data_IF_324620867212
#
_entry.id   IF_324620867212
#
_cell.length_a   1.000
_cell.length_b   1.000
_cell.length_c   1.000
_cell.angle_alpha   90.00
_cell.angle_beta   90.00
_cell.angle_gamma   90.00
#
_symmetry.space_group_name_H-M   'P 1'
#
loop_
_entity.id
_entity.type
_entity.pdbx_description
1 polymer ?
#
# COMPACT_ATOMS: atom_id res chain seq x y z
N UNK A 1 -14.70 3.60 1.53
CA UNK A 1 -13.25 4.28 1.92
C UNK A 1 -12.96 5.37 0.82
N UNK A 2 -12.29 6.23 1.82
CA UNK A 2 -12.17 7.54 0.69
C UNK A 2 -11.20 7.18 0.15
N UNK A 3 -11.12 6.70 -1.00
CA UNK A 3 -10.11 6.70 -2.10
C UNK A 3 -9.90 7.61 -2.94
N UNK A 4 -10.37 8.45 -2.62
CA UNK A 4 -10.14 10.13 -3.82
C UNK A 4 -9.05 10.88 -3.55
N UNK A 5 -8.55 10.78 -2.33
CA UNK A 5 -7.49 11.10 -1.64
C UNK A 5 -6.60 10.94 -2.13
N UNK A 6 -6.22 9.43 -2.56
CA UNK A 6 -5.27 8.31 -3.11
C UNK A 6 -4.69 8.79 -4.64
N UNK A 7 -5.66 9.98 -4.90
CA UNK A 7 -5.71 10.12 -6.63
C UNK A 7 -5.80 9.16 -7.63
N UNK A 8 -6.19 7.89 -7.31
CA UNK A 8 -6.27 6.82 -7.74
C UNK A 8 -7.54 6.49 -9.26
N UNK A 9 -8.30 7.25 -9.31
CA UNK A 9 -8.91 7.54 -11.00
C UNK A 9 -8.28 7.58 -11.54
N UNK A 10 -7.43 7.70 -11.76
CA UNK A 10 -6.28 8.11 -13.58
C UNK A 10 -5.97 6.62 -13.37
N UNK A 11 -5.94 5.20 -12.64
CA UNK A 11 -5.26 3.86 -13.13
C UNK A 11 -6.49 3.42 -13.06
N UNK A 12 -6.69 2.11 -13.69
CA UNK A 12 -7.35 0.83 -14.35
C UNK A 12 -6.58 -0.44 -13.87
N UNK A 13 -5.43 -0.89 -13.41
CA UNK A 13 -5.11 -2.03 -13.09
C UNK A 13 -5.06 -2.27 -11.60
N UNK A 14 -5.31 -2.67 -11.13
CA UNK A 14 -5.23 -2.57 -9.38
C UNK A 14 -4.76 -4.54 -8.86
N UNK A 15 -4.53 -4.43 -7.82
CA UNK A 15 -3.96 -5.50 -7.07
C UNK A 15 -4.84 -5.27 -5.62
N UNK A 16 -5.46 -6.02 -4.95
CA UNK A 16 -5.95 -5.85 -3.59
C UNK A 16 -5.56 -7.37 -2.84
N UNK A 17 -4.52 -6.95 -1.74
CA UNK A 17 -3.98 -7.82 -0.93
C UNK A 17 -4.14 -7.71 0.17
N UNK A 18 -4.16 -9.13 1.02
CA UNK A 18 -4.20 -9.02 2.51
C UNK A 18 -5.36 -8.34 3.23
N UNK A 19 -6.57 -7.71 2.46
CA UNK A 19 -7.86 -6.99 2.90
C UNK A 19 -8.79 -7.94 3.75
N UNK A 20 -9.43 -7.74 5.11
CA UNK A 20 -10.44 -8.15 5.21
C UNK A 20 -11.56 -8.44 4.56
N UNK A 21 -12.02 -9.65 4.58
CA UNK A 21 -13.37 -9.75 3.51
C UNK A 21 -14.19 -8.75 3.77
N UNK A 22 -15.15 -8.38 4.85
CA UNK A 22 -15.84 -7.76 4.52
C UNK A 22 -15.62 -5.96 4.69
N UNK A 23 -14.16 -5.62 4.07
CA UNK A 23 -13.52 -4.09 4.27
C UNK A 23 -12.29 -4.17 2.85
N UNK A 24 -12.94 -5.10 1.70
CA UNK A 24 -12.61 -5.26 0.65
C UNK A 24 -12.57 -3.92 -0.12
N UNK A 25 -11.82 -3.36 -0.70
CA UNK A 25 -11.91 -1.92 -1.59
C UNK A 25 -13.00 -2.44 -3.01
N UNK A 26 -13.87 -1.89 -3.43
CA UNK A 26 -14.05 -2.11 -4.86
C UNK A 26 -13.84 -1.60 -5.96
N UNK A 27 -12.85 -2.29 -6.29
CA UNK A 27 -12.22 -2.02 -7.23
C UNK A 27 -11.72 -3.30 -8.33
N UNK A 28 -11.59 -2.92 -9.62
CA UNK A 28 -11.37 -4.08 -10.80
C UNK A 28 -10.44 -4.18 -10.81
N UNK A 29 -10.04 -5.53 -10.08
CA UNK A 29 -8.56 -6.10 -10.01
C UNK A 29 -7.91 -7.16 -11.32
N UNK A 30 -6.74 -6.62 -11.34
CA UNK A 30 -6.00 -7.48 -12.55
C UNK A 30 -4.68 -8.38 -12.15
N UNK A 31 -4.20 -9.73 -12.92
CA UNK A 31 -3.31 -10.15 -12.13
C UNK A 31 -1.90 -9.94 -13.28
N UNK A 32 -1.79 -9.03 -14.55
CA UNK A 32 -0.71 -8.50 -14.63
C UNK A 32 -0.25 -7.01 -14.97
N UNK A 33 0.50 -7.03 -15.30
CA UNK A 33 0.86 -4.84 -15.49
C UNK A 33 0.15 -3.77 -14.30
N UNK A 34 0.91 -4.12 -13.29
CA UNK A 34 -0.54 -3.94 -12.26
C UNK A 34 0.21 -2.36 -11.71
N UNK A 35 -1.10 -1.35 -11.63
CA UNK A 35 -0.57 0.06 -11.50
C UNK A 35 -0.72 0.41 -10.35
N UNK A 36 -1.46 -0.53 -9.31
CA UNK A 36 -1.93 -0.10 -8.02
C UNK A 36 -1.71 -0.87 -7.37
N UNK A 37 -1.15 -1.17 -6.32
CA UNK A 37 -1.47 -2.46 -4.99
C UNK A 37 -1.43 -1.88 -4.02
N UNK A 38 -3.03 -2.03 -3.32
CA UNK A 38 -3.41 -1.98 -2.06
C UNK A 38 -3.32 -2.79 -1.60
N UNK A 39 -2.31 -2.74 -0.25
CA UNK A 39 -1.79 -3.90 0.20
C UNK A 39 -2.46 -3.52 2.20
N UNK A 40 -3.30 -4.12 2.42
CA UNK A 40 -3.37 -4.27 4.17
C UNK A 40 -2.23 -4.79 5.12
N UNK A 41 -2.22 -4.29 6.23
CA UNK A 41 -0.99 -4.44 7.02
C UNK A 41 -1.71 -4.16 8.26
N UNK A 42 -1.81 -5.79 8.62
CA UNK A 42 -2.40 -6.07 9.79
C UNK A 42 -1.54 -6.56 11.47
N UNK A 43 0.09 -6.80 10.57
CA UNK A 43 1.13 -6.96 11.50
C UNK A 43 2.38 -6.68 10.86
N UNK A 44 3.45 -6.02 11.72
CA UNK A 44 4.50 -6.03 10.75
C UNK A 44 5.29 -6.55 9.63
N UNK A 45 5.00 -7.68 9.79
CA UNK A 45 5.76 -8.90 9.44
C UNK A 45 4.77 -8.80 7.73
N UNK A 46 3.52 -8.18 7.88
CA UNK A 46 2.78 -7.20 6.30
C UNK A 46 3.26 -6.63 5.61
N UNK A 47 4.36 -6.03 6.04
CA UNK A 47 5.57 -5.26 5.44
C UNK A 47 6.36 -5.94 4.64
N UNK A 48 6.95 -6.62 5.09
CA UNK A 48 7.85 -8.09 4.71
C UNK A 48 6.64 -8.48 3.20
N UNK A 49 5.79 -9.15 3.71
CA UNK A 49 4.88 -10.02 3.02
C UNK A 49 4.57 -9.18 1.60
N UNK A 50 3.94 -7.31 1.99
CA UNK A 50 3.78 -6.80 0.90
C UNK A 50 4.89 -6.49 -0.21
N UNK A 51 6.28 -5.75 0.60
CA UNK A 51 7.50 -6.53 -0.11
C UNK A 51 7.74 -7.40 -1.57
N UNK A 52 7.69 -8.62 -0.75
CA UNK A 52 7.55 -10.18 -1.41
C UNK A 52 7.10 -10.46 -2.91
N UNK A 53 5.49 -9.86 -2.08
CA UNK A 53 4.80 -9.51 -3.18
C UNK A 53 4.86 -8.65 -4.89
N UNK A 54 5.47 -7.66 -4.24
CA UNK A 54 5.82 -6.28 -5.15
C UNK A 54 6.90 -7.02 -5.55
N UNK A 55 7.40 -7.56 -5.32
CA UNK A 55 8.75 -8.30 -6.13
C UNK A 55 8.40 -9.35 -6.97
N UNK A 56 7.03 -10.35 -6.62
CA UNK A 56 7.09 -11.16 -7.49
C UNK A 56 6.13 -10.93 -8.89
N UNK A 57 5.64 -9.59 -8.62
CA UNK A 57 4.74 -9.36 -9.68
C UNK A 57 5.39 -8.05 -10.77
N UNK A 58 4.70 -8.19 -11.71
CA UNK A 58 4.71 -6.60 -12.44
C UNK A 58 4.40 -5.84 -12.84
N UNK A 59 4.73 -4.54 -12.30
CA UNK A 59 4.24 -3.02 -12.11
C UNK A 59 4.39 -2.45 -13.12
N UNK A 60 3.56 -1.33 -13.43
CA UNK A 60 4.03 -0.39 -14.51
C UNK A 60 5.13 0.67 -13.54
N UNK A 61 6.06 1.63 -14.54
CA UNK A 61 6.63 2.36 -14.11
C UNK A 61 6.31 3.55 -13.47
N UNK A 62 4.71 4.07 -13.18
CA UNK A 62 4.39 5.14 -12.37
C UNK A 62 3.34 4.30 -11.62
N UNK A 63 4.23 3.27 -11.05
CA UNK A 63 3.05 2.42 -9.97
C UNK A 63 2.86 3.05 -8.66
N UNK A 64 2.01 2.43 -8.02
CA UNK A 64 1.36 2.85 -6.66
C UNK A 64 1.51 1.78 -5.69
N UNK A 65 2.16 1.86 -4.48
CA UNK A 65 2.30 0.64 -3.48
C UNK A 65 1.17 1.07 -2.31
N UNK A 66 0.33 1.31 -2.02
CA UNK A 66 -0.46 1.37 -0.71
C UNK A 66 -1.09 1.05 0.35
N UNK A 67 -0.09 1.23 1.12
CA UNK A 67 -0.12 0.28 2.31
C UNK A 67 -0.98 1.00 3.23
N UNK A 68 -2.17 -0.15 3.30
CA UNK A 68 -3.44 0.20 4.38
C UNK A 68 -3.50 -0.61 5.83
N UNK A 69 -3.65 0.82 6.76
CA UNK A 69 -3.76 0.27 7.54
C UNK A 69 -4.72 0.49 9.51
N UNK A 70 -5.22 0.02 9.94
CA UNK A 70 -5.66 0.21 11.14
C UNK A 70 -5.85 1.43 12.17
N UNK A 71 -6.16 2.61 12.03
CA UNK A 71 -5.55 3.65 13.13
C UNK A 71 -5.66 2.96 14.86
N UNK A 72 -5.14 3.77 15.53
CA UNK A 72 -5.73 3.87 17.34
C UNK A 72 -5.35 2.18 17.96
N UNK A 73 -4.48 1.36 17.05
CA UNK A 73 -4.01 0.32 17.46
C UNK A 73 -3.00 0.13 18.70
N UNK A 74 -2.94 -0.33 19.43
CA UNK A 74 -2.71 -0.65 20.69
C UNK A 74 -1.32 -1.59 20.81
N UNK A 75 -0.99 -2.61 19.60
CA UNK A 75 -0.54 -3.49 19.58
C UNK A 75 1.40 -2.79 19.11
N UNK A 76 1.13 -1.86 19.14
CA UNK A 76 2.46 -0.94 18.42
C UNK A 76 2.51 -1.29 16.99
N UNK A 77 1.55 -1.22 16.11
CA UNK A 77 1.82 -1.24 15.06
C UNK A 77 0.91 0.32 14.69
N UNK A 78 1.63 1.00 14.16
CA UNK A 78 1.48 2.20 13.80
C UNK A 78 1.91 2.79 12.97
N UNK A 79 2.10 4.26 11.78
CA UNK A 79 2.45 4.38 11.06
C UNK A 79 4.11 4.50 10.82
N UNK A 80 4.74 4.80 12.09
CA UNK A 80 6.33 5.11 12.38
C UNK A 80 6.75 3.51 12.37
N UNK A 81 6.07 2.82 12.66
CA UNK A 81 6.68 1.49 12.59
C UNK A 81 6.03 0.70 10.81
N UNK A 82 5.39 0.97 10.11
CA UNK A 82 5.12 0.79 9.20
C UNK A 82 5.93 1.35 8.20
N UNK A 83 6.15 2.68 8.10
CA UNK A 83 7.36 3.70 7.22
C UNK A 83 8.52 3.48 7.33
N UNK A 84 8.58 3.50 8.80
CA UNK A 84 10.63 3.50 9.18
C UNK A 84 11.46 2.68 8.35
N UNK A 85 10.91 1.14 8.01
CA UNK A 85 11.73 0.41 7.05
C UNK A 85 12.38 1.09 5.77
N UNK A 86 11.08 1.86 4.97
CA UNK A 86 11.18 2.48 4.14
C UNK A 86 12.54 4.17 3.84
N UNK A 87 12.03 4.71 4.77
CA UNK A 87 12.70 5.54 5.28
C UNK A 87 14.11 5.57 5.61
N UNK A 88 13.96 4.56 5.91
CA UNK A 88 15.66 4.06 6.79
C UNK A 88 16.57 3.04 5.36
N UNK A 89 16.16 3.06 4.07
CA UNK A 89 16.68 2.41 3.25
C UNK A 89 17.06 1.18 3.45
N UNK A 90 15.83 0.42 4.30
CA UNK A 90 16.38 -1.21 4.76
C UNK A 90 15.74 -1.81 3.74
N UNK A 91 14.31 -1.31 3.28
CA UNK A 91 13.85 -2.00 1.91
C UNK A 91 14.19 -1.01 0.83
N UNK A 92 15.25 -1.50 -0.35
CA UNK A 92 15.64 -0.54 -1.12
C UNK A 92 14.83 -1.33 -2.50
N UNK A 93 14.49 0.41 -3.59
CA UNK A 93 13.90 -0.11 -4.20
C UNK A 93 12.00 0.45 -4.14
N UNK A 94 12.03 1.22 -3.37
CA UNK A 94 10.43 1.76 -2.83
C UNK A 94 11.26 3.00 -2.06
N UNK A 95 10.14 4.16 -2.63
CA UNK A 95 10.38 5.42 -2.68
C UNK A 95 9.30 6.15 -2.18
N UNK A 96 8.71 7.17 -0.70
CA UNK A 96 7.88 7.72 -0.88
C UNK A 96 7.15 8.36 -1.94
N UNK A 97 6.35 8.92 -2.44
CA UNK A 97 5.04 9.28 -3.44
C UNK A 97 3.95 9.65 -2.86
N UNK A 98 3.69 11.23 -3.29
CA UNK A 98 2.69 12.29 -3.15
C UNK A 98 1.36 11.36 -3.99
N UNK A 99 0.08 11.35 -2.92
CA UNK A 99 0.13 11.77 -1.62
C UNK A 99 0.88 10.47 -0.56
N UNK A 100 1.99 11.43 0.36
CA UNK A 100 2.75 9.96 1.30
C UNK A 100 1.70 9.72 2.55
N UNK A 101 0.90 9.87 2.61
CA UNK A 101 -0.21 9.34 3.69
C UNK A 101 -1.57 10.47 3.89
N UNK A 102 -2.57 9.36 3.76
CA UNK A 102 -3.78 9.89 3.44
C UNK A 102 -4.65 9.25 4.83
N UNK A 103 -5.43 9.83 5.50
CA UNK A 103 -6.75 9.27 5.91
C UNK A 103 -7.81 9.09 5.21
N UNK A 104 -8.15 7.46 5.06
CA UNK A 104 -8.93 6.86 4.10
C UNK A 104 -10.41 6.91 4.87
N UNK A 105 -10.23 7.27 6.47
CA UNK A 105 -11.67 6.73 7.18
C UNK A 105 -10.95 7.16 8.58
N UNK A 106 -12.27 7.32 9.63
CA UNK A 106 -12.14 7.31 10.85
C UNK A 106 -11.18 6.19 11.41
N UNK A 107 -11.47 4.83 10.91
CA UNK A 107 -10.44 4.00 11.18
C UNK A 107 -9.46 3.20 10.56
N UNK A 108 -9.69 4.16 9.50
CA UNK A 108 -7.85 3.65 8.19
C UNK A 108 -6.90 4.72 8.24
N UNK A 109 -5.74 4.45 7.80
CA UNK A 109 -4.76 5.25 7.06
C UNK A 109 -4.16 4.49 6.30
N UNK A 110 -3.45 5.51 5.00
CA UNK A 110 -2.64 4.59 4.19
C UNK A 110 -1.45 5.76 4.04
N UNK A 111 -0.09 5.30 3.74
CA UNK A 111 0.90 5.66 3.17
C UNK A 111 0.83 4.98 1.37
N UNK A 112 1.64 6.12 0.52
CA UNK A 112 2.00 5.97 -0.77
C UNK A 112 3.39 6.04 -1.11
N UNK A 113 3.89 4.71 -1.64
CA UNK A 113 5.10 4.40 -2.29
C UNK A 113 4.85 3.83 -3.67
N UNK A 114 6.19 3.68 -4.41
CA UNK A 114 6.43 3.85 -5.48
C UNK A 114 7.55 2.76 -5.49
N UNK A 115 7.18 1.41 -6.24
CA UNK A 115 8.38 0.75 -6.29
C UNK A 115 9.13 1.29 -7.51
N UNK A 116 10.93 1.49 -7.41
CA UNK A 116 11.62 1.63 -8.70
C UNK A 116 11.68 0.38 -9.43
N UNK A 117 11.75 0.49 -10.83
CA UNK A 117 11.91 -0.62 -11.57
C UNK A 117 12.87 -0.17 -12.35
N UNK A 118 13.98 -0.58 -12.44
CA UNK A 118 15.58 -0.39 -13.31
C UNK A 118 14.86 -0.97 -14.61
#
# INVERSE_FOLDING_TARGET
MDLKKLRVEKFQRFSVQNFPAEKMPDLPTVESEIEVIFYYIDSIADVRRCVDYCQSVSLRPDNRVILVYAKGRKDGLNRDAIITPFRQGTIPGFVLKAPMLCSLSPQWSAFVLQKQIH
#
